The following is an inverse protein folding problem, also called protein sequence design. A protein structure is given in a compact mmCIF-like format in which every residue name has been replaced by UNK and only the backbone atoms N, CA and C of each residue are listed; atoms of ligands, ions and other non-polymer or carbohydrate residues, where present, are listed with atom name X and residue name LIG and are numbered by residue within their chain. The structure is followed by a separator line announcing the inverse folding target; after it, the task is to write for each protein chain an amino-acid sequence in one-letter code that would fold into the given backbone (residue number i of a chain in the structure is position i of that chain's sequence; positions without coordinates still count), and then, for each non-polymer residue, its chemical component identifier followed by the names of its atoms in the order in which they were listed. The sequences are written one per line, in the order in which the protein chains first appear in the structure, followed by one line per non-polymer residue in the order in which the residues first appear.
data_IF_599715656598
#
_entry.id   IF_599715656598
#
_cell.length_a   1.000
_cell.length_b   1.000
_cell.length_c   1.000
_cell.angle_alpha   90.00
_cell.angle_beta   90.00
_cell.angle_gamma   90.00
#
_symmetry.space_group_name_H-M   'P 1'
#
loop_
_entity.id
_entity.type
_entity.pdbx_description
1 polymer ?
#
# COMPACT_ATOMS: atom_id res chain seq x y z
N UNK A 1 -8.33 0.69 -33.83
CA UNK A 1 -8.14 -0.61 -32.34
C UNK A 1 -7.01 -1.31 -32.59
N UNK A 2 -6.26 -0.64 -31.93
CA UNK A 2 -5.21 -1.74 -32.03
C UNK A 2 -5.64 -2.40 -30.13
N UNK A 3 -6.20 -3.60 -30.30
CA UNK A 3 -6.21 -4.59 -29.38
C UNK A 3 -4.79 -5.14 -28.84
N UNK A 4 -5.05 -4.12 -27.33
CA UNK A 4 -3.34 -4.82 -26.84
C UNK A 4 -3.56 -6.41 -26.58
N UNK A 5 -2.64 -6.83 -27.28
CA UNK A 5 -2.31 -8.31 -26.76
C UNK A 5 -1.68 -8.39 -25.47
N UNK A 6 -2.75 -8.91 -24.28
CA UNK A 6 -2.53 -9.16 -22.73
C UNK A 6 -1.52 -10.58 -23.23
N UNK A 7 -0.13 -10.85 -22.98
CA UNK A 7 0.62 -11.89 -23.14
C UNK A 7 0.43 -12.65 -21.98
N UNK A 8 -0.34 -13.50 -21.90
CA UNK A 8 0.46 -14.26 -19.84
C UNK A 8 1.76 -14.24 -20.00
N UNK A 9 2.20 -13.40 -19.54
CA UNK A 9 3.68 -13.26 -19.66
C UNK A 9 4.23 -14.46 -18.12
N UNK A 10 5.48 -14.95 -18.35
CA UNK A 10 6.36 -15.38 -17.31
C UNK A 10 6.46 -13.88 -16.21
N UNK A 11 7.21 -14.33 -14.71
CA UNK A 11 7.41 -13.00 -13.90
C UNK A 11 8.67 -12.67 -14.33
N UNK A 12 9.26 -13.01 -15.08
CA UNK A 12 10.55 -12.63 -15.76
C UNK A 12 10.67 -11.32 -16.42
N UNK A 13 9.31 -10.82 -16.48
CA UNK A 13 9.04 -9.11 -16.89
C UNK A 13 8.92 -7.96 -16.04
N UNK A 14 8.33 -8.43 -14.62
CA UNK A 14 8.95 -7.43 -13.40
C UNK A 14 10.11 -7.70 -12.77
N UNK A 15 11.10 -6.50 -12.76
CA UNK A 15 12.48 -6.19 -12.33
C UNK A 15 11.80 -5.35 -11.00
N UNK A 16 11.85 -6.13 -10.11
CA UNK A 16 11.26 -6.02 -8.49
C UNK A 16 12.81 -4.48 -7.81
N UNK A 17 13.28 -4.06 -8.91
CA UNK A 17 13.94 -3.10 -8.52
C UNK A 17 13.91 -1.80 -9.59
N UNK A 18 12.78 -1.72 -10.57
CA UNK A 18 12.37 -0.96 -10.97
C UNK A 18 10.72 -0.38 -10.76
N UNK A 19 9.89 1.25 -10.68
CA UNK A 19 8.49 1.14 -11.17
C UNK A 19 8.52 0.83 -12.14
N UNK A 20 6.68 0.78 -12.47
CA UNK A 20 5.86 0.49 -13.38
C UNK A 20 5.21 0.76 -12.90
N UNK A 21 3.71 0.74 -14.14
CA UNK A 21 2.17 1.81 -13.79
C UNK A 21 2.49 2.83 -14.03
N UNK A 22 1.34 3.27 -12.82
CA UNK A 22 1.16 4.69 -12.99
C UNK A 22 1.99 5.97 -12.81
N UNK A 23 3.06 5.43 -12.05
CA UNK A 23 4.00 6.30 -11.08
C UNK A 23 5.39 7.12 -12.47
N UNK A 24 5.05 5.74 -13.76
CA UNK A 24 6.14 6.17 -15.14
C UNK A 24 5.02 6.82 -16.17
N UNK A 25 4.25 7.32 -16.37
CA UNK A 25 3.17 7.94 -17.02
C UNK A 25 3.23 9.69 -16.27
N UNK A 26 3.09 10.50 -17.81
CA UNK A 26 3.09 11.73 -17.77
C UNK A 26 1.92 12.14 -18.55
N UNK A 27 1.01 11.70 -19.03
CA UNK A 27 -0.38 11.62 -18.94
C UNK A 27 -1.49 10.56 -19.09
N UNK A 28 -2.80 10.56 -19.39
CA UNK A 28 -3.59 9.39 -19.20
C UNK A 28 -3.59 8.82 -20.71
N UNK A 29 -3.44 8.56 -22.06
CA UNK A 29 -3.35 8.17 -22.94
C UNK A 29 -1.94 8.15 -23.32
N UNK A 30 -0.85 8.64 -23.22
CA UNK A 30 0.48 8.24 -23.18
C UNK A 30 1.37 7.38 -22.22
N UNK A 31 1.59 6.33 -22.39
CA UNK A 31 2.80 5.52 -21.58
C UNK A 31 4.67 5.96 -21.53
N UNK A 32 5.06 5.61 -20.49
CA UNK A 32 6.06 5.50 -20.57
C UNK A 32 6.93 6.35 -20.95
N UNK A 33 6.75 8.11 -20.61
CA UNK A 33 7.78 8.59 -20.63
C UNK A 33 8.40 9.82 -19.02
N UNK A 34 8.14 9.11 -17.86
CA UNK A 34 8.63 9.40 -16.97
C UNK A 34 9.37 8.32 -16.09
N UNK A 35 10.76 8.71 -16.13
CA UNK A 35 10.98 7.89 -15.20
C UNK A 35 11.52 8.17 -13.18
N UNK A 36 10.61 7.38 -12.59
CA UNK A 36 10.53 7.64 -11.32
C UNK A 36 12.07 7.12 -10.64
N UNK A 37 12.65 8.23 -10.05
CA UNK A 37 13.91 7.67 -9.81
C UNK A 37 14.44 7.92 -8.42
N UNK A 38 13.34 8.92 -7.63
CA UNK A 38 13.43 9.42 -5.76
C UNK A 38 14.46 10.22 -6.48
N UNK A 39 15.81 9.64 -5.08
CA UNK A 39 16.89 10.22 -4.74
C UNK A 39 18.12 10.20 -5.94
N UNK A 40 17.45 9.14 -6.78
CA UNK A 40 18.89 8.66 -7.79
C UNK A 40 20.14 8.36 -7.34
N UNK A 41 20.78 9.39 -7.69
CA UNK A 41 22.43 9.48 -7.17
C UNK A 41 23.04 10.33 -6.08
N UNK A 42 22.00 11.15 -5.96
CA UNK A 42 22.26 12.27 -4.55
C UNK A 42 22.65 11.91 -3.46
N UNK A 43 22.55 12.71 -3.13
CA UNK A 43 23.14 12.55 -1.41
C UNK A 43 22.57 11.70 -0.68
N UNK A 44 23.47 10.80 0.08
CA UNK A 44 22.55 9.91 1.04
C UNK A 44 23.49 10.12 2.73
N UNK A 45 22.48 9.60 3.60
CA UNK A 45 21.94 9.87 5.03
C UNK A 45 21.60 8.25 5.48
N UNK A 46 22.48 7.91 6.51
CA UNK A 46 21.90 6.34 7.12
C UNK A 46 21.94 7.08 8.58
N UNK A 47 20.18 6.36 8.54
CA UNK A 47 19.61 7.01 10.60
C UNK A 47 19.56 5.83 10.87
N UNK A 48 19.98 5.70 12.48
CA UNK A 48 19.58 4.52 13.34
C UNK A 48 19.10 5.35 14.56
N UNK A 49 18.32 4.25 15.08
CA UNK A 49 16.81 4.37 16.06
C UNK A 49 17.96 5.27 17.55
N UNK A 50 17.64 6.38 18.19
CA UNK A 50 18.04 6.53 19.64
C UNK A 50 17.29 6.15 20.69
N UNK A 51 16.10 5.49 20.36
CA UNK A 51 15.55 5.43 21.21
C UNK A 51 14.03 6.19 21.70
N UNK A 52 14.16 7.01 21.03
CA UNK A 52 13.70 8.49 21.22
C UNK A 52 13.05 9.08 20.07
N UNK A 53 11.88 10.14 20.27
CA UNK A 53 11.51 11.05 19.26
C UNK A 53 12.31 11.16 18.34
N UNK A 54 11.93 10.70 16.94
CA UNK A 54 13.31 10.87 15.93
C UNK A 54 12.52 12.09 14.97
N UNK A 55 11.32 12.64 14.96
CA UNK A 55 10.57 13.96 14.46
C UNK A 55 11.29 14.30 13.43
N UNK A 56 12.42 15.24 14.31
CA UNK A 56 13.64 16.08 14.57
C UNK A 56 14.49 15.87 13.47
N UNK A 57 15.34 14.74 13.80
CA UNK A 57 15.95 14.50 12.99
C UNK A 57 15.88 13.84 11.38
N UNK A 58 14.40 12.69 11.34
CA UNK A 58 13.91 12.60 10.32
C UNK A 58 13.73 13.66 9.43
N UNK A 59 13.10 15.50 9.82
CA UNK A 59 12.63 15.99 9.15
C UNK A 59 14.16 16.91 8.48
N UNK A 60 15.24 16.97 9.45
CA UNK A 60 16.08 17.44 9.26
C UNK A 60 16.86 16.64 8.40
N UNK A 61 16.81 15.22 7.92
CA UNK A 61 17.29 14.03 7.11
C UNK A 61 16.78 14.70 5.51
N UNK A 62 15.53 14.85 5.65
CA UNK A 62 14.44 14.85 4.16
C UNK A 62 15.17 16.28 3.70
N UNK A 63 15.31 17.71 4.36
CA UNK A 63 15.61 18.56 3.84
C UNK A 63 16.99 18.61 3.53
N UNK A 64 17.75 17.90 3.74
CA UNK A 64 19.37 17.88 3.59
C UNK A 64 19.72 16.91 2.81
N UNK A 65 19.08 15.72 2.55
CA UNK A 65 19.44 14.89 2.02
C UNK A 65 18.72 14.22 0.94
N UNK A 66 19.36 13.76 -0.27
CA UNK A 66 17.92 13.24 -1.36
C UNK A 66 18.00 11.71 -0.87
N UNK A 67 18.66 10.59 -0.51
CA UNK A 67 18.40 9.70 -0.14
C UNK A 67 18.22 9.74 1.27
N UNK A 68 17.57 8.80 2.17
CA UNK A 68 17.44 8.77 3.61
C UNK A 68 17.40 6.90 3.84
N UNK A 69 18.58 6.39 4.58
CA UNK A 69 18.48 5.45 4.50
C UNK A 69 18.07 5.06 6.31
N UNK A 70 16.81 4.18 6.51
CA UNK A 70 16.52 4.27 7.93
C UNK A 70 17.31 2.62 7.99
N UNK A 71 18.25 2.29 9.01
CA UNK A 71 18.32 1.30 9.50
C UNK A 71 18.44 0.67 11.37
N UNK A 72 17.57 -0.35 10.98
CA UNK A 72 16.70 -0.77 11.99
C UNK A 72 17.40 -2.14 13.33
N UNK A 73 18.40 -1.49 12.74
CA UNK A 73 19.65 -2.47 14.07
C UNK A 73 19.74 -2.08 15.16
N UNK A 74 19.24 -0.67 15.36
CA UNK A 74 18.95 -0.43 16.88
C UNK A 74 17.58 -0.14 17.19
N UNK A 75 17.06 -0.61 16.56
CA UNK A 75 15.38 -0.33 16.93
C UNK A 75 14.71 0.29 16.04
N UNK A 76 13.39 0.40 16.93
CA UNK A 76 12.35 1.38 16.24
C UNK A 76 12.70 2.72 15.73
N UNK A 77 12.35 3.47 14.91
CA UNK A 77 12.26 4.83 14.91
C UNK A 77 10.65 5.59 15.21
N UNK A 78 10.84 6.08 16.55
CA UNK A 78 9.63 6.06 17.18
C UNK A 78 9.48 7.81 17.07
N UNK A 79 8.05 8.43 16.05
CA UNK A 79 7.45 9.41 16.18
C UNK A 79 6.33 9.94 16.76
N UNK A 80 6.83 11.56 17.58
CA UNK A 80 5.36 11.76 18.45
C UNK A 80 4.19 12.30 17.77
N UNK A 81 4.65 12.92 16.14
CA UNK A 81 3.71 12.77 15.46
C UNK A 81 4.09 13.13 13.86
N UNK A 82 3.20 12.61 12.90
CA UNK A 82 3.72 12.29 11.46
C UNK A 82 4.16 13.65 11.37
N UNK A 83 5.24 13.04 10.41
CA UNK A 83 6.63 14.36 9.44
C UNK A 83 5.84 14.41 8.29
N UNK A 84 5.41 15.82 8.35
CA UNK A 84 5.07 16.84 6.70
C UNK A 84 6.28 16.80 5.56
N UNK A 85 6.41 16.16 4.74
CA UNK A 85 6.86 15.90 3.37
C UNK A 85 6.21 17.30 2.96
N UNK A 86 6.51 18.36 2.72
CA UNK A 86 6.15 19.55 1.78
C UNK A 86 6.91 20.18 0.43
N UNK A 87 6.60 19.93 -0.25
CA UNK A 87 6.49 20.45 -2.03
C UNK A 87 8.52 19.66 -2.17
N UNK A 88 8.55 18.64 -1.53
CA UNK A 88 9.42 18.15 -1.46
C UNK A 88 9.66 17.20 -2.49
N UNK A 89 11.38 17.67 -3.95
CA UNK A 89 11.37 16.57 -4.63
C UNK A 89 12.46 15.52 -4.74
N UNK A 90 12.53 14.54 -5.74
CA UNK A 90 13.46 13.62 -5.80
C UNK A 90 13.95 13.04 -4.29
N UNK A 91 13.67 12.10 -3.69
CA UNK A 91 13.74 11.62 -2.15
C UNK A 91 13.36 10.52 -2.69
N UNK A 92 14.07 9.84 -2.05
CA UNK A 92 14.31 8.32 -1.52
C UNK A 92 14.55 8.13 -0.31
N UNK A 93 13.38 7.52 0.55
CA UNK A 93 13.24 6.51 1.42
C UNK A 93 13.47 4.99 1.61
N UNK A 94 14.52 4.57 2.16
CA UNK A 94 14.48 3.12 2.07
C UNK A 94 14.78 2.38 3.63
N UNK A 95 14.33 1.47 3.50
CA UNK A 95 14.59 0.58 4.83
C UNK A 95 15.41 -0.76 4.87
N UNK A 96 16.51 -0.19 5.75
CA UNK A 96 17.42 -1.95 5.81
C UNK A 96 17.45 -2.85 7.51
N UNK A 97 17.51 -3.52 7.62
CA UNK A 97 17.97 -4.12 8.29
C UNK A 97 16.27 -4.16 9.27
N UNK A 98 15.42 -4.45 8.75
CA UNK A 98 13.62 -4.89 9.33
C UNK A 98 13.17 -3.36 9.66
N UNK A 99 13.39 -2.29 9.10
CA UNK A 99 13.58 -0.45 9.83
C UNK A 99 12.20 -0.59 10.22
N UNK A 100 11.71 -0.01 11.19
CA UNK A 100 10.53 0.25 11.52
C UNK A 100 9.71 1.83 11.90
N UNK A 101 8.90 2.48 11.09
CA UNK A 101 8.40 3.71 11.87
C UNK A 101 7.35 3.34 12.44
N UNK A 102 7.47 4.01 13.37
CA UNK A 102 6.19 3.55 14.68
C UNK A 102 5.51 4.98 15.26
N UNK A 103 4.48 4.92 15.61
CA UNK A 103 4.32 6.01 16.79
C UNK A 103 4.19 6.11 17.51
N UNK A 104 4.38 6.94 18.70
CA UNK A 104 4.67 7.07 20.29
C UNK A 104 3.37 6.93 20.98
N UNK A 105 2.30 6.95 20.34
CA UNK A 105 0.78 6.72 21.38
C UNK A 105 0.32 5.65 20.31
N UNK A 106 -0.19 4.42 21.51
CA UNK A 106 -0.88 3.15 21.62
C UNK A 106 -2.44 3.03 21.56
N UNK A 107 -3.27 2.61 20.97
CA UNK A 107 -4.42 2.08 21.38
C UNK A 107 -3.53 0.91 22.68
N UNK A 108 -4.39 1.00 23.62
CA UNK A 108 -4.06 0.16 25.01
C UNK A 108 -5.39 -0.80 25.28
N UNK A 109 -5.10 -2.28 25.90
CA UNK A 109 -5.93 -2.68 26.63
C UNK A 109 -7.22 -2.08 27.59
N UNK A 110 -5.96 -0.87 28.04
CA UNK A 110 -7.51 -0.29 29.06
C UNK A 110 -8.34 0.96 27.99
N UNK A 111 -7.65 1.52 27.28
CA UNK A 111 -8.47 1.86 26.48
C UNK A 111 -9.85 1.38 25.44
N UNK A 112 -9.53 0.29 25.05
CA UNK A 112 -10.14 -0.78 24.50
C UNK A 112 -11.44 -1.40 25.43
N UNK A 113 -11.21 -1.39 26.84
CA UNK A 113 -11.95 -1.67 27.87
C UNK A 113 -12.94 -0.48 28.72
N UNK A 114 -12.68 0.94 28.28
CA UNK A 114 -13.39 1.66 28.49
C UNK A 114 -14.03 2.06 27.39
N UNK A 115 -13.86 1.96 26.24
CA UNK A 115 -14.60 2.53 24.89
C UNK A 115 -15.60 0.88 24.94
N UNK A 116 -15.39 0.23 25.51
CA UNK A 116 -16.61 -1.41 25.54
C UNK A 116 -17.74 -0.85 26.45
N UNK A 117 -16.89 -0.24 27.74
CA UNK A 117 -17.97 -0.37 28.82
C UNK A 117 -18.39 0.97 28.79
N UNK A 118 -18.30 2.18 28.10
CA UNK A 118 -19.26 3.07 27.73
C UNK A 118 -19.97 2.82 26.08
N UNK A 119 -20.23 2.08 25.90
CA UNK A 119 -21.13 1.21 24.80
C UNK A 119 -20.67 2.24 23.34
N UNK A 120 -19.54 2.51 23.22
CA UNK A 120 -19.23 3.25 22.35
C UNK A 120 -18.71 2.13 21.49
N UNK A 121 -19.62 2.15 20.01
CA UNK A 121 -20.08 1.09 19.16
C UNK A 121 -18.96 1.19 18.71
N UNK A 122 -17.94 -0.74 18.19
CA UNK A 122 -17.45 -1.12 17.03
C UNK A 122 -17.56 -0.58 15.61
N UNK A 123 -16.88 -0.30 14.95
CA UNK A 123 -17.08 0.02 13.31
C UNK A 123 -18.62 -1.24 13.03
N UNK A 124 -19.49 -0.68 12.63
CA UNK A 124 -20.31 -0.76 12.08
C UNK A 124 -20.27 -1.28 10.07
N UNK A 125 -20.80 -2.77 10.11
CA UNK A 125 -20.50 -3.03 8.38
C UNK A 125 -20.85 -2.04 7.52
N UNK A 126 -21.84 -1.33 8.29
CA UNK A 126 -22.06 -0.50 7.01
C UNK A 126 -21.50 0.97 7.06
N UNK A 127 -20.37 1.15 7.48
CA UNK A 127 -19.28 2.38 7.43
C UNK A 127 -20.00 3.59 8.40
N UNK A 128 -21.44 3.97 7.78
CA UNK A 128 -22.12 4.92 8.75
C UNK A 128 -22.90 4.14 9.15
N UNK A 129 -22.45 4.22 10.85
CA UNK A 129 -23.36 3.29 11.92
C UNK A 129 -24.63 3.96 12.25
N UNK A 130 -25.56 3.99 11.53
CA UNK A 130 -27.21 4.27 12.14
C UNK A 130 -27.36 5.29 12.89
N UNK A 131 -28.39 5.56 13.26
CA UNK A 131 -29.51 6.21 14.41
C UNK A 131 -28.99 6.31 15.75
N UNK A 132 -28.99 7.38 16.96
CA UNK A 132 -29.15 6.77 17.90
C UNK A 132 -30.05 7.69 18.22
N UNK A 133 -30.91 6.76 19.56
CA UNK A 133 -32.41 7.09 20.14
C UNK A 133 -32.67 8.77 19.93
N UNK A 134 -31.66 9.78 20.03
CA UNK A 134 -32.10 11.12 20.03
C UNK A 134 -31.32 12.08 18.99
N UNK A 135 -31.97 10.63 17.71
CA UNK A 135 -31.65 11.51 16.36
C UNK A 135 -30.21 11.77 15.86
N UNK A 136 -29.22 11.53 16.53
CA UNK A 136 -27.54 11.33 16.11
C UNK A 136 -27.20 10.63 15.79
N UNK A 137 -25.98 10.78 14.25
CA UNK A 137 -25.30 9.68 13.68
C UNK A 137 -24.48 9.15 14.38
N UNK A 138 -24.41 8.14 14.29
CA UNK A 138 -23.54 7.04 15.20
C UNK A 138 -21.95 6.93 15.19
N UNK A 139 -21.90 7.18 13.78
CA UNK A 139 -20.45 7.33 13.28
C UNK A 139 -19.61 8.67 14.37
N UNK A 140 -20.43 9.69 13.62
CA UNK A 140 -20.30 11.06 14.63
C UNK A 140 -19.82 11.44 16.00
N UNK A 141 -21.00 10.80 16.57
CA UNK A 141 -21.59 10.37 18.30
C UNK A 141 -20.24 9.14 18.41
N UNK A 142 -19.59 8.30 17.94
CA UNK A 142 -18.92 7.51 18.46
C UNK A 142 -17.54 8.35 18.52
N UNK A 143 -17.23 9.01 17.66
CA UNK A 143 -15.96 9.96 17.35
C UNK A 143 -15.58 10.54 18.32
N UNK A 144 -16.45 11.51 18.74
CA UNK A 144 -16.73 12.49 19.53
C UNK A 144 -16.90 11.66 21.39
N UNK A 145 -17.52 10.50 21.37
CA UNK A 145 -17.15 9.58 22.64
C UNK A 145 -15.87 9.15 22.83
N UNK A 146 -15.46 8.59 21.47
CA UNK A 146 -14.05 8.14 21.62
C UNK A 146 -12.90 9.18 22.27
N UNK A 147 -13.12 10.31 21.48
CA UNK A 147 -12.36 11.62 21.47
C UNK A 147 -12.25 11.83 23.21
N UNK A 148 -13.52 11.81 23.52
CA UNK A 148 -13.56 12.31 25.18
C UNK A 148 -12.93 11.34 26.28
N UNK A 149 -13.50 10.13 26.03
CA UNK A 149 -12.83 8.91 27.04
C UNK A 149 -11.11 8.58 26.84
N UNK A 150 -10.75 8.96 25.67
CA UNK A 150 -9.31 9.28 25.53
C UNK A 150 -8.52 10.28 26.25
N UNK A 151 -9.22 11.64 26.11
CA UNK A 151 -8.59 12.83 26.72
C UNK A 151 -8.62 12.42 28.13
N UNK A 152 -9.70 12.07 28.90
CA UNK A 152 -10.15 11.79 30.21
C UNK A 152 -9.25 11.22 30.87
N UNK A 153 -9.00 9.76 30.13
CA UNK A 153 -7.88 8.63 30.30
C UNK A 153 -6.24 8.98 30.10
N UNK A 154 -5.89 9.92 29.25
CA UNK A 154 -4.69 10.29 29.37
C UNK A 154 -4.11 11.48 29.27
N UNK A 155 -5.03 12.10 29.95
CA UNK A 155 -5.04 13.57 30.31
C UNK A 155 -4.63 14.33 28.75
N UNK A 156 -4.15 14.23 27.89
CA UNK A 156 -4.14 14.67 26.74
C UNK A 156 -4.95 16.34 25.96
N UNK A 157 -5.22 17.18 26.77
CA UNK A 157 -6.01 17.85 26.31
C UNK A 157 -5.81 18.45 24.77
N UNK A 158 -4.53 18.39 24.23
CA UNK A 158 -4.64 19.07 23.10
C UNK A 158 -4.73 17.92 21.97
N UNK A 159 -5.27 17.00 22.25
CA UNK A 159 -5.94 15.77 20.99
C UNK A 159 -4.35 15.26 20.50
N UNK A 160 -3.03 15.26 21.08
CA UNK A 160 -1.85 15.09 20.25
C UNK A 160 -1.58 13.66 19.98
N UNK A 161 -2.59 12.47 20.44
CA UNK A 161 -3.03 10.93 19.74
C UNK A 161 -3.78 11.21 18.55
N UNK A 162 -4.16 12.03 17.72
CA UNK A 162 -4.81 11.60 16.91
C UNK A 162 -3.93 12.40 15.80
N UNK A 163 -2.81 12.59 15.72
CA UNK A 163 -1.37 12.88 15.06
C UNK A 163 -0.69 11.62 15.00
N UNK A 164 -1.29 10.52 14.98
CA UNK A 164 -0.54 9.42 15.48
C UNK A 164 -0.26 8.89 13.63
N UNK A 165 0.21 9.48 12.87
CA UNK A 165 0.39 8.92 11.60
C UNK A 165 1.77 9.01 11.45
N UNK A 166 2.24 8.44 10.08
CA UNK A 166 3.79 8.59 9.97
C UNK A 166 4.43 9.48 9.19
N UNK A 167 4.11 10.07 7.82
CA UNK A 167 4.23 10.94 6.85
C UNK A 167 3.39 11.53 5.73
N UNK A 168 3.00 12.63 5.80
CA UNK A 168 1.75 13.31 5.32
C UNK A 168 2.62 14.47 4.14
N UNK A 169 2.20 14.15 2.75
CA UNK A 169 3.52 13.85 1.42
C UNK A 169 2.00 15.18 0.91
N UNK A 170 2.55 16.07 0.56
CA UNK A 170 2.10 16.93 0.21
C UNK A 170 2.77 18.10 -0.74
N UNK A 171 1.96 17.77 -1.63
CA UNK A 171 2.55 18.63 -2.82
C UNK A 171 4.09 18.59 -3.94
N UNK A 172 4.12 16.95 -3.27
CA UNK A 172 5.66 16.45 -3.54
C UNK A 172 5.76 15.96 -4.93
N UNK A 173 6.90 15.36 -5.56
CA UNK A 173 7.55 14.90 -6.82
C UNK A 173 8.28 13.83 -6.90
N UNK A 174 8.39 13.04 -7.70
CA UNK A 174 9.58 11.61 -7.37
C UNK A 174 9.93 11.36 -6.25
N UNK A 175 9.46 10.68 -5.50
CA UNK A 175 9.32 10.07 -4.36
C UNK A 175 8.99 8.85 -4.46
N UNK A 176 10.19 7.70 -3.52
CA UNK A 176 10.51 6.58 -3.55
C UNK A 176 10.63 6.12 -2.62
N UNK A 177 9.64 5.42 -1.55
CA UNK A 177 9.48 4.75 -0.54
C UNK A 177 10.07 2.88 -0.50
N UNK A 178 10.96 2.45 0.06
CA UNK A 178 11.11 1.42 -0.20
C UNK A 178 11.18 0.77 0.98
N UNK A 179 10.43 -0.82 1.27
CA UNK A 179 11.17 -2.07 2.31
C UNK A 179 11.00 -1.27 3.53
N UNK A 180 9.86 -0.17 4.31
CA UNK A 180 9.75 0.07 5.27
C UNK A 180 8.50 -0.19 6.08
N UNK A 181 8.52 -0.86 7.16
CA UNK A 181 7.59 -0.86 7.47
C UNK A 181 6.78 0.64 8.73
N UNK A 182 5.33 0.93 8.78
CA UNK A 182 5.02 1.36 9.38
C UNK A 182 4.01 0.82 10.38
N UNK A 183 4.23 1.25 11.29
CA UNK A 183 3.75 1.08 12.41
C UNK A 183 2.55 1.97 13.22
N UNK A 184 1.35 1.76 13.20
CA UNK A 184 0.52 2.53 13.64
C UNK A 184 0.53 2.13 15.33
N UNK A 185 -0.56 3.38 15.96
CA UNK A 185 -1.50 3.03 17.36
C UNK A 185 -2.47 2.13 17.38
N UNK A 186 -2.83 1.10 16.63
CA UNK A 186 -4.30 0.49 16.59
C UNK A 186 -5.45 1.63 15.97
N UNK A 187 -6.36 1.33 15.43
CA UNK A 187 -7.30 1.72 14.46
C UNK A 187 -8.58 2.50 15.73
N UNK A 188 -8.96 3.39 15.61
CA UNK A 188 -10.20 3.70 16.86
C UNK A 188 -10.64 5.03 15.75
N UNK A 189 -12.06 5.44 16.22
CA UNK A 189 -12.22 6.57 15.56
C UNK A 189 -12.42 8.03 15.94
N UNK A 190 -11.10 8.95 15.68
CA UNK A 190 -11.10 9.73 16.41
C UNK A 190 -10.76 11.00 15.37
N UNK A 191 -11.14 10.58 14.16
CA UNK A 191 -10.84 11.68 13.13
C UNK A 191 -9.05 11.91 12.88
N UNK A 192 -8.25 10.88 13.39
CA UNK A 192 -6.90 10.61 13.36
C UNK A 192 -6.01 10.82 12.03
N UNK A 193 -4.99 10.62 11.76
CA UNK A 193 -4.19 10.51 10.79
C UNK A 193 -4.30 9.06 10.24
N UNK A 194 -3.69 9.14 8.67
CA UNK A 194 -3.40 7.93 7.87
C UNK A 194 -1.74 7.57 8.56
N UNK A 195 -1.26 6.02 8.65
CA UNK A 195 -0.07 6.37 8.36
C UNK A 195 0.96 6.80 7.60
N UNK A 196 0.20 6.70 6.13
CA UNK A 196 0.54 7.81 5.25
C UNK A 196 -0.42 8.09 4.54
N UNK A 197 0.05 9.41 3.91
CA UNK A 197 -1.31 10.17 3.17
C UNK A 197 -0.68 11.05 1.82
N UNK A 198 -1.08 10.91 1.17
CA UNK A 198 -0.69 11.43 -0.29
C UNK A 198 -1.31 12.43 -0.58
N UNK A 199 -1.19 13.59 -0.73
CA UNK A 199 -2.38 14.99 -0.72
C UNK A 199 -1.90 16.25 -1.34
N UNK A 200 -2.71 17.25 -2.01
CA UNK A 200 -2.49 18.18 -2.62
C UNK A 200 -1.48 18.33 -3.76
N UNK A 201 -1.78 17.33 -4.29
CA UNK A 201 -1.09 16.91 -5.78
C UNK A 201 0.06 16.26 -5.95
N UNK A 202 0.57 15.50 -4.64
CA UNK A 202 1.62 14.70 -4.33
C UNK A 202 2.06 14.01 -6.25
N UNK A 203 2.84 13.63 -7.07
CA UNK A 203 2.89 12.98 -8.09
C UNK A 203 4.00 12.18 -8.17
N UNK A 204 4.21 10.97 -8.88
CA UNK A 204 5.04 10.43 -8.57
C UNK A 204 5.62 9.61 -7.59
N UNK A 205 4.96 9.23 -7.11
CA UNK A 205 4.85 8.70 -5.59
C UNK A 205 4.88 7.06 -6.16
N UNK A 206 6.25 5.84 -5.97
CA UNK A 206 6.57 4.89 -6.02
C UNK A 206 6.52 4.46 -4.42
N UNK A 207 5.52 3.48 -3.80
CA UNK A 207 5.67 3.22 -2.40
C UNK A 207 5.56 1.74 -2.69
N UNK A 208 7.02 0.58 -2.48
CA UNK A 208 7.00 -0.15 -3.23
C UNK A 208 7.81 -1.18 -1.78
N UNK A 209 7.33 -2.74 -1.30
CA UNK A 209 8.14 -3.54 -0.29
C UNK A 209 7.51 -2.76 0.95
N UNK A 210 6.82 -2.16 1.46
CA UNK A 210 6.06 -1.33 2.35
C UNK A 210 5.58 -2.45 3.45
N UNK A 211 5.30 -2.42 4.75
CA UNK A 211 4.56 -3.02 5.26
C UNK A 211 3.51 -2.11 6.15
N UNK A 212 2.47 -1.81 6.19
CA UNK A 212 1.53 -0.93 6.93
C UNK A 212 0.40 -1.93 7.88
N UNK A 213 0.75 -1.49 9.08
CA UNK A 213 0.22 -1.96 10.40
C UNK A 213 -0.55 -0.99 11.17
N UNK A 214 -1.82 -1.55 11.50
CA UNK A 214 -2.30 -0.76 12.73
C UNK A 214 -2.70 1.22 12.97
N UNK A 215 -2.86 1.30 11.24
CA UNK A 215 -3.00 2.84 10.77
C UNK A 215 -4.11 2.96 11.67
N UNK A 216 -4.05 4.51 11.94
CA UNK A 216 -5.40 4.94 13.76
C UNK A 216 -6.73 5.64 12.27
N UNK A 217 -6.56 6.18 11.26
CA UNK A 217 -7.77 6.58 10.30
C UNK A 217 -7.59 5.68 9.16
N UNK A 218 -6.35 5.39 8.35
CA UNK A 218 -5.90 4.27 7.64
C UNK A 218 -4.75 3.77 7.87
N UNK A 219 -4.49 2.83 6.66
CA UNK A 219 -3.38 2.85 6.32
C UNK A 219 -3.03 3.61 5.32
N UNK A 220 -3.32 4.02 4.29
CA UNK A 220 -2.43 4.51 3.23
C UNK A 220 -3.97 5.42 2.26
N UNK A 221 -3.61 6.61 2.58
CA UNK A 221 -4.89 7.71 1.49
C UNK A 221 -3.83 8.10 0.76
N UNK A 222 -4.68 7.93 -0.87
CA UNK A 222 -4.33 9.12 -1.80
C UNK A 222 -5.10 9.90 -2.07
N UNK A 223 -5.47 11.33 -1.89
CA UNK A 223 -6.25 12.30 -2.07
C UNK A 223 -5.96 13.61 -2.91
N UNK A 224 -6.42 14.58 -3.05
CA UNK A 224 -6.58 16.02 -2.96
C UNK A 224 -5.56 15.77 -4.44
N UNK A 225 -6.06 15.43 -5.61
CA UNK A 225 -5.22 15.49 -6.78
C UNK A 225 -3.92 14.58 -6.75
N UNK A 226 -3.76 14.11 -5.87
CA UNK A 226 -2.52 13.12 -5.98
C UNK A 226 -2.53 12.36 -7.32
N UNK A 227 -1.30 12.19 -7.80
CA UNK A 227 -1.62 11.72 -9.41
C UNK A 227 -0.43 10.89 -10.06
N UNK A 228 -0.69 9.55 -10.38
CA UNK A 228 0.66 9.23 -10.99
C UNK A 228 1.65 8.22 -9.80
N UNK A 229 0.51 7.57 -9.01
CA UNK A 229 1.07 6.94 -7.94
C UNK A 229 1.35 5.42 -8.03
N UNK A 230 1.73 4.71 -7.67
CA UNK A 230 2.07 3.12 -8.16
C UNK A 230 2.57 2.65 -6.61
N UNK A 231 1.45 1.64 -6.04
CA UNK A 231 1.44 0.90 -4.85
C UNK A 231 1.88 -0.58 -5.15
N UNK A 232 3.21 -0.99 -4.63
CA UNK A 232 3.21 -2.21 -5.24
C UNK A 232 4.43 -3.31 -4.47
N UNK A 233 3.79 -4.53 -4.72
CA UNK A 233 4.70 -5.57 -3.28
C UNK A 233 4.20 -5.28 -2.29
N UNK A 234 3.39 -4.78 -1.41
CA UNK A 234 3.13 -4.12 -0.20
C UNK A 234 2.02 -4.77 0.37
N UNK A 235 2.44 -4.63 2.16
CA UNK A 235 1.66 -5.70 2.74
C UNK A 235 0.82 -4.42 3.62
N UNK A 236 -0.51 -4.73 3.94
CA UNK A 236 -1.72 -3.93 4.73
C UNK A 236 -2.04 -5.16 5.50
N UNK A 237 -2.32 -4.49 6.99
CA UNK A 237 -2.62 -5.71 7.85
C UNK A 237 -3.25 -4.58 9.85
N UNK A 238 -4.04 -5.18 10.20
CA UNK A 238 -4.25 -4.96 11.50
C UNK A 238 -4.06 -6.17 12.69
N UNK A 239 -3.57 -5.38 13.60
CA UNK A 239 -3.24 -7.03 14.80
C UNK A 239 -4.87 -6.48 15.64
N UNK A 240 -4.88 -7.11 16.84
CA UNK A 240 -5.60 -7.39 17.94
C UNK A 240 -5.49 -5.84 18.51
N UNK A 241 -4.50 -4.86 18.25
CA UNK A 241 -4.47 -3.33 19.00
C UNK A 241 -5.90 -2.81 18.65
N UNK A 242 -6.39 -2.82 16.99
CA UNK A 242 -7.32 -2.03 16.44
C UNK A 242 -8.36 -2.50 16.83
N UNK A 243 -9.31 -1.49 17.44
CA UNK A 243 -10.66 -1.78 17.63
C UNK A 243 -11.92 -1.53 16.88
N UNK A 244 -11.49 -0.71 16.02
CA UNK A 244 -12.71 -0.15 14.90
C UNK A 244 -12.19 0.55 13.86
N UNK A 245 -12.66 0.56 13.04
CA UNK A 245 -12.32 1.91 11.97
C UNK A 245 -11.02 1.08 11.14
N UNK A 246 -10.75 -0.31 11.02
CA UNK A 246 -10.06 -0.68 9.81
C UNK A 246 -9.88 -0.50 8.53
N UNK A 247 -9.94 0.74 8.38
CA UNK A 247 -10.18 1.06 6.57
C UNK A 247 -8.29 1.06 5.97
N UNK A 248 -8.58 0.63 4.94
CA UNK A 248 -7.09 0.10 4.44
C UNK A 248 -6.29 1.38 3.55
N UNK A 249 -7.10 1.95 2.30
CA UNK A 249 -7.02 2.19 1.53
C UNK A 249 -7.94 3.49 0.99
N UNK A 250 -7.67 4.71 0.59
CA UNK A 250 -8.80 5.62 0.26
C UNK A 250 -8.31 6.23 -0.85
N UNK A 251 -8.76 6.20 -2.17
CA UNK A 251 -8.56 7.00 -3.24
C UNK A 251 -9.56 8.01 -3.49
N UNK A 252 -9.14 9.52 -2.93
CA UNK A 252 -10.47 10.42 -3.66
C UNK A 252 -11.25 10.08 -1.91
N UNK A 253 -10.95 11.64 -1.66
CA UNK A 253 -11.76 11.57 0.01
C UNK A 253 -13.20 12.13 0.05
N UNK A 254 -13.65 12.86 -1.31
CA UNK A 254 -15.17 12.43 -0.87
C UNK A 254 -15.86 12.34 -2.05
N UNK A 255 -17.29 12.42 -2.54
CA UNK A 255 -18.33 12.42 -3.70
C UNK A 255 -18.46 13.58 -4.45
N UNK A 256 -18.08 14.94 -3.22
CA UNK A 256 -18.10 16.28 -3.72
C UNK A 256 -17.21 17.16 -4.11
N UNK A 257 -15.85 16.28 -4.12
CA UNK A 257 -14.61 16.69 -4.41
C UNK A 257 -14.05 16.83 -6.05
N UNK A 258 -14.97 17.40 -6.55
CA UNK A 258 -14.95 16.67 -8.14
C UNK A 258 -13.67 17.97 -8.58
N UNK A 259 -12.54 18.53 -7.54
CA UNK A 259 -11.87 18.99 -8.32
C UNK A 259 -10.50 17.86 -8.39
N UNK A 260 -10.90 16.77 -8.11
CA UNK A 260 -10.17 15.39 -8.17
C UNK A 260 -10.14 14.58 -9.78
N UNK A 261 -11.57 15.24 -10.03
CA UNK A 261 -11.31 14.52 -11.81
C UNK A 261 -10.12 14.98 -12.38
N UNK A 262 -9.96 13.89 -13.29
CA UNK A 262 -8.44 13.69 -14.23
C UNK A 262 -7.62 13.51 -13.59
N UNK A 263 -7.42 13.29 -12.10
CA UNK A 263 -6.43 12.77 -11.11
C UNK A 263 -6.51 11.52 -10.33
N UNK A 264 -5.65 11.07 -9.24
CA UNK A 264 -5.95 9.78 -8.56
C UNK A 264 -5.45 8.83 -9.67
N UNK A 265 -4.85 9.16 -10.31
CA UNK A 265 -4.46 7.72 -11.17
C UNK A 265 -3.41 6.71 -10.41
N UNK A 266 -3.44 5.46 -9.77
CA UNK A 266 -3.28 4.47 -9.39
C UNK A 266 -3.39 3.48 -9.77
N UNK A 267 -1.52 2.85 -9.56
CA UNK A 267 -1.84 1.42 -9.80
C UNK A 267 -0.85 0.72 -8.22
N UNK A 268 -2.44 -0.78 -8.02
CA UNK A 268 -2.48 -1.46 -7.05
C UNK A 268 -2.07 -2.55 -7.63
N UNK A 269 -0.21 -3.26 -7.41
CA UNK A 269 0.10 -4.11 -7.73
C UNK A 269 0.67 -4.86 -6.95
N UNK A 270 0.10 -6.66 -6.93
CA UNK A 270 0.98 -7.43 -6.06
C UNK A 270 1.58 -6.95 -4.83
N UNK A 271 0.09 -6.60 -3.84
CA UNK A 271 -0.38 -6.41 -2.61
C UNK A 271 -0.61 -7.60 -1.99
N UNK A 272 -0.50 -7.66 -0.70
CA UNK A 272 -1.31 -8.28 0.30
C UNK A 272 -2.38 -7.43 1.09
N UNK A 273 -3.54 -7.58 0.74
CA UNK A 273 -4.71 -6.90 2.13
C UNK A 273 -4.93 -8.33 3.57
N UNK A 274 -4.07 -8.37 4.23
CA UNK A 274 -4.20 -9.62 5.09
C UNK A 274 -5.07 -9.59 6.39
N UNK A 275 -4.53 -9.64 7.55
CA UNK A 275 -5.26 -10.10 8.59
C UNK A 275 -6.49 -8.66 9.05
N UNK A 276 -7.37 -8.78 9.36
CA UNK A 276 -7.82 -7.75 10.04
C UNK A 276 -8.47 -6.40 9.03
N UNK A 277 -7.74 -6.40 7.77
CA UNK A 277 -8.56 -5.48 6.94
C UNK A 277 -9.81 -5.88 6.15
N UNK A 278 -10.58 -4.79 7.28
CA UNK A 278 -11.92 -4.59 6.79
C UNK A 278 -12.79 -3.99 5.62
N UNK A 279 -12.60 -2.85 5.07
CA UNK A 279 -12.95 -2.06 4.61
C UNK A 279 -11.52 -1.33 3.40
N UNK A 280 -12.17 -0.55 2.18
CA UNK A 280 -11.04 0.10 1.34
C UNK A 280 -9.99 -0.58 1.27
N UNK A 281 -10.08 -1.33 -0.08
CA UNK A 281 -8.96 -2.52 -0.24
C UNK A 281 -9.04 -2.29 -1.68
N UNK A 282 -8.92 -1.23 -2.27
CA UNK A 282 -9.13 0.28 -2.00
C UNK A 282 -10.65 0.39 -2.56
N UNK A 283 -11.19 1.73 -2.09
CA UNK A 283 -11.91 2.50 -1.86
C UNK A 283 -11.95 3.68 -2.96
N UNK A 284 -12.57 3.99 -3.93
CA UNK A 284 -11.80 4.91 -4.74
C UNK A 284 -12.95 5.97 -5.40
N UNK A 285 -12.13 6.99 -5.70
CA UNK A 285 -13.61 7.94 -6.52
C UNK A 285 -12.56 9.02 -7.07
N UNK A 286 -13.47 9.21 -8.60
CA UNK A 286 -12.37 10.02 -9.75
C UNK A 286 -11.64 9.40 -10.35
N UNK A 287 -10.46 8.74 -9.73
CA UNK A 287 -8.88 8.12 -10.21
C UNK A 287 -9.44 7.01 -11.62
N UNK A 288 -8.40 6.85 -12.41
CA UNK A 288 -8.12 5.42 -12.96
C UNK A 288 -7.36 4.86 -12.30
N UNK A 289 -7.95 3.35 -12.05
CA UNK A 289 -7.26 2.39 -10.73
C UNK A 289 -6.83 1.34 -11.24
N UNK A 290 -5.70 0.86 -11.07
CA UNK A 290 -5.24 -0.79 -11.96
C UNK A 290 -5.50 -1.20 -10.51
N UNK A 291 -6.08 -2.41 -10.20
CA UNK A 291 -6.02 -3.68 -9.60
C UNK A 291 -5.23 -5.00 -10.28
N UNK A 292 -3.56 -5.27 -10.28
CA UNK A 292 -3.25 -6.04 -10.70
C UNK A 292 -2.35 -7.06 -9.97
N UNK A 293 -2.68 -8.30 -9.76
CA UNK A 293 -2.21 -9.16 -9.20
C UNK A 293 -1.90 -9.08 -7.91
N UNK A 294 -2.71 -8.79 -7.00
CA UNK A 294 -3.17 -8.29 -5.81
C UNK A 294 -3.46 -9.88 -4.98
N UNK A 295 -3.35 -10.31 -3.72
CA UNK A 295 -3.55 -11.11 -2.92
C UNK A 295 -4.86 -10.72 -1.92
N UNK A 296 -6.02 -11.10 -1.56
CA UNK A 296 -6.76 -10.54 -0.46
C UNK A 296 -6.84 -11.85 0.41
N UNK A 297 -6.37 -11.77 1.51
CA UNK A 297 -6.24 -12.92 2.67
C UNK A 297 -6.91 -12.38 3.94
N UNK A 298 -8.06 -10.92 3.60
CA UNK A 298 -8.52 -10.70 4.38
C UNK A 298 -10.32 -10.93 5.17
N UNK A 299 -9.71 -12.59 5.72
CA UNK A 299 -10.75 -13.08 6.02
C UNK A 299 -11.73 -12.11 6.97
N UNK A 300 -12.82 -12.65 7.14
CA UNK A 300 -14.43 -11.85 7.61
C UNK A 300 -14.09 -10.08 7.17
N UNK A 301 -13.69 -9.34 6.27
CA UNK A 301 -14.17 -8.94 5.68
C UNK A 301 -15.31 -7.33 6.12
N UNK A 302 -15.23 -6.58 6.20
CA UNK A 302 -16.79 -6.23 6.90
C UNK A 302 -17.73 -5.70 5.45
N UNK A 303 -17.14 -4.47 4.63
CA UNK A 303 -17.22 -4.27 3.35
C UNK A 303 -16.86 -4.93 2.22
N UNK A 304 -16.57 -4.72 0.52
CA UNK A 304 -16.10 -4.85 -0.18
C UNK A 304 -14.54 -4.70 -0.27
N UNK A 305 -14.19 -5.46 -0.73
CA UNK A 305 -12.25 -5.35 -1.23
C UNK A 305 -12.27 -4.00 -2.37
N UNK A 306 -12.86 -4.19 -3.29
CA UNK A 306 -13.05 -3.21 -4.27
C UNK A 306 -13.88 -2.55 -4.49
N UNK A 307 -13.94 -1.10 -4.30
CA UNK A 307 -15.32 -0.35 -4.49
C UNK A 307 -14.87 1.10 -5.25
N UNK A 308 -15.09 0.73 -6.55
CA UNK A 308 -15.35 1.43 -7.39
C UNK A 308 -16.59 2.50 -6.80
N UNK A 309 -16.50 4.34 -6.79
CA UNK A 309 -16.87 5.02 -6.21
C UNK A 309 -17.21 6.39 -7.44
N UNK A 310 -17.83 7.04 -7.19
CA UNK A 310 -17.94 7.96 -7.88
C UNK A 310 -17.35 8.50 -8.83
N UNK A 311 -17.36 8.54 -10.15
CA UNK A 311 -16.52 8.95 -11.42
C UNK A 311 -15.37 8.22 -11.23
N UNK A 312 -15.29 7.11 -10.91
CA UNK A 312 -13.81 6.19 -10.68
C UNK A 312 -14.03 5.23 -12.20
N UNK A 313 -12.62 5.34 -12.46
CA UNK A 313 -12.84 3.98 -13.10
C UNK A 313 -11.81 2.80 -13.10
N UNK A 314 -11.89 1.61 -12.92
CA UNK A 314 -11.21 0.68 -12.15
C UNK A 314 -11.27 -0.80 -13.45
N UNK A 315 -9.71 -0.87 -13.67
CA UNK A 315 -9.60 -2.53 -14.38
C UNK A 315 -9.03 -2.79 -13.01
N UNK A 316 -9.51 -4.17 -13.13
CA UNK A 316 -9.18 -5.42 -12.10
C UNK A 316 -8.86 -6.69 -12.53
N UNK A 317 -7.83 -6.82 -12.63
CA UNK A 317 -6.84 -7.90 -13.35
C UNK A 317 -6.00 -9.43 -12.36
N UNK A 318 -6.15 -9.83 -12.85
CA UNK A 318 -5.40 -11.36 -12.26
C UNK A 318 -5.26 -11.47 -10.41
N UNK A 319 -6.05 -10.59 -9.90
CA UNK A 319 -6.76 -10.72 -8.92
C UNK A 319 -6.78 -12.14 -7.89
N UNK A 320 -6.46 -12.58 -6.70
CA UNK A 320 -6.46 -13.73 -5.75
C UNK A 320 -7.24 -13.65 -4.78
N UNK A 321 -8.45 -14.06 -4.14
CA UNK A 321 -9.23 -13.59 -2.77
C UNK A 321 -9.02 -15.18 -2.74
N UNK A 322 -8.47 -15.40 -1.38
CA UNK A 322 -8.74 -16.11 -0.38
C UNK A 322 -10.05 -16.67 0.37
N UNK A 323 -10.03 -18.21 0.24
CA UNK A 323 -11.27 -18.21 1.45
C UNK A 323 -11.38 -17.44 2.45
N UNK A 324 -12.84 -17.58 2.82
CA UNK A 324 -13.50 -16.64 3.73
C UNK A 324 -13.55 -15.10 3.55
N UNK A 325 -12.98 -14.45 2.25
CA UNK A 325 -13.11 -13.22 2.01
C UNK A 325 -14.54 -13.51 0.72
N UNK A 326 -15.71 -12.88 1.89
CA UNK A 326 -16.58 -12.69 1.49
C UNK A 326 -17.49 -11.71 0.65
N UNK A 327 -17.08 -10.49 0.62
CA UNK A 327 -17.42 -8.95 0.41
C UNK A 327 -16.32 -8.76 -0.58
N UNK A 328 -16.79 -9.03 -2.14
CA UNK A 328 -14.96 -8.97 -2.53
C UNK A 328 -15.71 -7.66 -3.85
N UNK A 329 -16.45 -7.22 -4.51
CA UNK A 329 -16.81 -6.08 -4.67
C UNK A 329 -17.98 -5.65 -4.79
N UNK A 330 -18.14 -3.93 -4.87
CA UNK A 330 -19.16 -3.43 -4.79
C UNK A 330 -19.09 -1.70 -5.30
N UNK A 331 -19.86 -1.47 -6.12
CA UNK A 331 -19.91 -0.50 -6.69
C UNK A 331 -20.84 0.73 -6.77
N UNK A 332 -20.68 1.91 -6.77
CA UNK A 332 -21.89 3.10 -6.39
C UNK A 332 -21.27 4.27 -7.15
N UNK A 333 -22.09 4.37 -8.15
CA UNK A 333 -21.81 5.60 -8.99
C UNK A 333 -20.09 5.77 -9.89
N UNK A 334 -19.81 4.39 -10.23
CA UNK A 334 -18.23 4.66 -10.81
C UNK A 334 -18.48 5.06 -12.17
N UNK A 335 -17.59 5.51 -12.76
CA UNK A 335 -17.77 5.99 -14.38
C UNK A 335 -17.64 4.54 -15.56
N UNK A 336 -16.38 3.68 -14.84
CA UNK A 336 -16.09 2.52 -15.65
C UNK A 336 -15.82 1.61 -14.61
N UNK A 337 -16.09 0.14 -14.89
CA UNK A 337 -14.96 -0.53 -14.28
C UNK A 337 -14.99 -2.49 -15.50
N UNK A 338 -14.13 -2.94 -15.53
CA UNK A 338 -13.58 -3.98 -15.84
C UNK A 338 -13.35 -5.15 -15.02
N UNK A 339 -13.92 -5.96 -14.96
CA UNK A 339 -13.74 -7.46 -13.83
C UNK A 339 -13.16 -8.66 -14.98
N UNK A 340 -11.59 -8.66 -14.96
CA UNK A 340 -11.14 -9.92 -15.98
C UNK A 340 -11.65 -10.97 -15.62
N UNK A 341 -11.37 -12.24 -16.16
CA UNK A 341 -11.59 -13.48 -15.93
C UNK A 341 -10.41 -14.15 -15.33
N UNK A 342 -9.21 -13.42 -15.65
CA UNK A 342 -7.93 -14.11 -14.68
C UNK A 342 -7.74 -13.55 -13.19
N UNK A 343 -9.11 -12.94 -12.67
CA UNK A 343 -8.93 -12.83 -11.17
C UNK A 343 -9.66 -14.44 -10.57
N UNK A 344 -9.13 -14.74 -9.74
CA UNK A 344 -9.69 -16.11 -8.75
C UNK A 344 -10.24 -15.61 -7.33
N UNK A 345 -11.34 -16.11 -7.38
CA UNK A 345 -12.16 -16.14 -6.01
C UNK A 345 -12.64 -17.74 -5.48
N UNK A 346 -11.73 -17.45 -4.30
CA UNK A 346 -12.19 -19.32 -3.63
C UNK A 346 -13.94 -19.58 -2.97
N UNK A 347 -14.44 -18.19 -2.98
CA UNK A 347 -15.89 -18.23 -2.15
C UNK A 347 -17.10 -18.14 -3.53
N UNK A 348 -18.12 -18.32 -3.19
CA UNK A 348 -18.96 -18.11 -4.12
C UNK A 348 -19.34 -16.65 -4.46
N UNK A 349 -18.91 -16.21 -5.99
CA UNK A 349 -18.88 -14.60 -6.49
C UNK A 349 -19.77 -14.83 -7.20
N UNK A 350 -20.02 -14.36 -7.95
CA UNK A 350 -20.79 -13.86 -9.13
C UNK A 350 -20.35 -12.80 -10.03
N UNK A 351 -19.27 -12.67 -10.63
CA UNK A 351 -18.28 -11.39 -11.17
C UNK A 351 -19.38 -10.20 -12.03
N UNK A 352 -19.04 -9.19 -11.84
CA UNK A 352 -19.61 -7.97 -11.85
C UNK A 352 -20.28 -7.68 -13.84
N UNK A 353 -20.96 -7.81 -14.04
CA UNK A 353 -20.93 -7.17 -15.26
C UNK A 353 -20.23 -5.84 -15.70
N UNK A 354 -19.23 -5.98 -16.75
CA UNK A 354 -18.47 -4.67 -17.25
C UNK A 354 -19.68 -3.79 -17.21
N UNK A 355 -18.50 -2.49 -16.85
CA UNK A 355 -19.30 -0.93 -17.34
C UNK A 355 -18.40 0.03 -18.44
N UNK A 356 -18.41 -0.18 -19.31
CA UNK A 356 -17.48 0.93 -20.15
C UNK A 356 -16.78 0.12 -20.56
N UNK A 357 -15.42 0.33 -20.77
CA UNK A 357 -14.05 0.34 -21.11
C UNK A 357 -13.00 1.04 -20.68
N UNK A 358 -11.97 0.36 -19.80
CA UNK A 358 -11.04 0.88 -18.98
C UNK A 358 -9.63 0.08 -19.36
N UNK A 359 -8.56 1.28 -20.22
CA UNK A 359 -7.23 0.62 -20.33
C UNK A 359 -5.99 1.13 -19.44
N UNK A 360 -4.96 0.83 -19.91
CA UNK A 360 -3.96 1.27 -19.22
C UNK A 360 -2.68 2.27 -19.84
N UNK A 361 -2.25 3.45 -20.03
CA UNK A 361 -1.38 3.81 -21.09
C UNK A 361 0.12 2.85 -21.13
N UNK A 362 0.23 2.09 -20.03
CA UNK A 362 1.76 1.33 -20.29
C UNK A 362 1.41 -0.46 -19.85
N UNK A 363 2.17 -0.31 -20.44
CA UNK A 363 2.43 -1.93 -20.40
C UNK A 363 2.50 -2.85 -19.45
N UNK A 364 2.14 -3.68 -19.03
CA UNK A 364 1.63 -4.72 -18.45
C UNK A 364 2.11 -6.09 -18.50
N UNK A 365 1.89 -7.07 -17.23
CA UNK A 365 1.56 -8.22 -17.84
C UNK A 365 0.80 -9.23 -16.52
N UNK A 366 0.47 -10.25 -16.91
CA UNK A 366 -0.45 -10.74 -16.00
C UNK A 366 -0.30 -12.07 -15.13
N UNK A 367 0.21 -12.14 -13.67
CA UNK A 367 0.59 -13.60 -13.61
C UNK A 367 -0.76 -14.35 -13.21
N UNK A 368 -0.33 -15.54 -13.17
CA UNK A 368 -1.41 -16.76 -12.97
C UNK A 368 -2.09 -15.81 -11.30
N UNK A 369 -3.10 -15.68 -10.97
CA UNK A 369 -3.62 -15.53 -9.75
C UNK A 369 -3.41 -16.78 -8.74
N UNK A 370 -3.39 -17.53 -9.11
CA UNK A 370 -3.19 -19.07 -7.89
C UNK A 370 -1.51 -19.15 -7.80
N UNK A 371 -0.66 -18.29 -8.42
CA UNK A 371 0.41 -18.72 -8.05
C UNK A 371 0.44 -17.00 -6.86
N UNK A 372 -0.19 -16.14 -6.61
CA UNK A 372 -0.06 -14.77 -5.57
C UNK A 372 0.27 -15.31 -4.19
N UNK A 373 -0.71 -16.33 -3.81
CA UNK A 373 -0.16 -16.83 -2.24
C UNK A 373 1.25 -17.43 -2.25
N UNK A 374 1.51 -18.01 -2.55
CA UNK A 374 3.02 -18.54 -2.15
C UNK A 374 4.00 -17.74 -2.69
N UNK A 375 3.49 -16.50 -3.91
CA UNK A 375 4.54 -15.82 -4.55
C UNK A 375 5.07 -14.70 -3.81
N UNK A 376 3.99 -13.79 -2.92
CA UNK A 376 3.99 -12.55 -2.04
C UNK A 376 3.81 -12.77 -0.97
N UNK A 377 3.94 -14.36 -0.28
CA UNK A 377 4.45 -14.42 1.18
C UNK A 377 5.80 -14.90 1.84
N UNK A 378 6.25 -14.85 0.96
CA UNK A 378 8.04 -15.46 0.96
C UNK A 378 8.61 -14.34 1.10
N UNK A 379 9.84 -14.92 1.14
CA UNK A 379 11.27 -13.56 1.29
C UNK A 379 11.18 -12.64 0.00
N UNK A 380 11.84 -11.62 -0.10
CA UNK A 380 11.51 -11.09 -1.46
C UNK A 380 9.85 -10.69 -1.97
N UNK A 381 9.07 -11.30 -1.35
CA UNK A 381 7.30 -11.02 -1.76
C UNK A 381 7.08 -9.92 -1.02
N UNK A 382 6.15 -9.44 -0.83
CA UNK A 382 5.17 -8.31 -0.26
C UNK A 382 5.31 -7.96 1.30
N UNK A 383 5.14 -6.58 1.08
CA UNK A 383 5.58 -6.06 2.59
C UNK A 383 6.79 -5.67 2.42
N UNK A 384 8.00 -5.54 3.75
CA UNK A 384 9.35 -5.16 3.88
C UNK A 384 10.50 -6.24 4.16
N UNK A 385 10.37 -7.22 3.24
CA UNK A 385 10.87 -8.31 2.85
C UNK A 385 12.24 -8.50 2.10
N UNK A 386 12.33 -7.13 1.50
CA UNK A 386 13.67 -7.19 0.72
C UNK A 386 14.92 -7.68 1.24
N UNK A 387 15.96 -8.75 0.80
CA UNK A 387 17.44 -8.92 1.38
C UNK A 387 18.25 -7.62 0.46
N UNK A 388 17.58 -7.28 -0.66
CA UNK A 388 18.55 -6.01 -0.97
C UNK A 388 17.65 -4.94 -1.41
N UNK A 389 17.80 -3.89 -0.39
CA UNK A 389 16.35 -3.16 -0.80
C UNK A 389 17.41 -2.02 -1.69
N UNK A 390 18.19 -1.57 -1.33
CA UNK A 390 19.31 -0.40 -1.98
C UNK A 390 19.48 -0.60 -3.54
N UNK A 391 19.50 -1.93 -3.79
CA UNK A 391 19.40 -1.97 -5.43
C UNK A 391 18.44 -1.73 -6.37
N UNK A 392 18.05 -0.77 -6.62
CA UNK A 392 17.30 0.13 -7.07
C UNK A 392 17.75 0.55 -8.91
N UNK A 393 17.22 0.25 -9.75
CA UNK A 393 17.92 0.89 -11.09
C UNK A 393 17.26 2.43 -11.36
N UNK A 394 18.84 2.85 -11.64
CA UNK A 394 19.45 4.19 -11.89
C UNK A 394 20.08 4.86 -10.58
N UNK A 395 20.14 3.70 -9.51
CA UNK A 395 21.51 4.08 -8.73
C UNK A 395 22.66 2.93 -9.06
N UNK A 396 23.30 3.62 -10.04
CA UNK A 396 24.44 2.82 -10.75
C UNK A 396 26.10 2.39 -9.70
N UNK A 397 26.06 3.05 -8.29
CA UNK A 397 26.89 3.39 -7.42
C UNK A 397 26.56 2.53 -5.84
N UNK A 398 25.85 1.66 -5.73
CA UNK A 398 25.78 1.01 -4.92
C UNK A 398 26.00 -0.52 -4.76
N UNK A 399 26.04 -1.23 -5.67
CA UNK A 399 27.09 -2.33 -5.90
C UNK A 399 27.92 -2.26 -6.81
N UNK A 400 29.32 -3.02 -6.49
CA UNK A 400 30.14 -3.40 -8.24
C UNK A 400 29.43 -4.29 -9.20
N UNK A 401 29.89 -3.96 -10.25
CA UNK A 401 29.46 -4.87 -11.44
C UNK A 401 29.89 -6.34 -10.68
N UNK A 402 28.40 -7.38 -10.54
CA UNK A 402 28.83 -8.98 -10.65
C UNK A 402 29.02 -9.11 -12.19
N UNK A 403 30.78 -9.27 -12.23
CA UNK A 403 31.27 -9.93 -13.61
C UNK A 403 30.53 -11.01 -14.38
N UNK A 404 29.76 -10.43 -15.38
CA UNK A 404 29.03 -11.80 -16.31
C UNK A 404 30.45 -11.99 -17.06
N UNK A 405 30.55 -13.17 -16.38
CA UNK A 405 30.78 -14.29 -16.41
C UNK A 405 30.01 -16.01 -16.78
N UNK A 406 29.46 -15.83 -18.21
CA UNK A 406 28.69 -16.80 -18.40
C UNK A 406 28.60 -18.31 -17.84
N UNK A 407 27.54 -18.34 -16.70
CA UNK A 407 26.99 -18.78 -15.82
C UNK A 407 25.98 -18.36 -14.60
N UNK A 408 24.88 -18.35 -14.92
CA UNK A 408 23.57 -17.26 -14.56
C UNK A 408 23.59 -18.51 -13.19
N UNK A 409 23.75 -18.00 -12.19
CA UNK A 409 23.28 -18.88 -10.63
C UNK A 409 22.07 -18.97 -10.31
N UNK A 410 21.69 -19.62 -10.27
CA UNK A 410 19.96 -20.19 -9.74
C UNK A 410 20.14 -20.26 -8.82
N UNK A 411 19.12 -19.74 -7.65
CA UNK A 411 18.42 -20.03 -6.82
C UNK A 411 17.34 -20.46 -6.34
N UNK A 412 16.42 -21.20 -5.67
CA UNK A 412 15.28 -21.02 -5.28
C UNK A 412 15.04 -20.52 -4.08
N UNK A 413 13.33 -20.21 -4.02
CA UNK A 413 12.80 -19.17 -2.96
C UNK A 413 13.56 -19.47 -1.39
N UNK A 414 14.12 -19.80 -1.19
CA UNK A 414 14.96 -20.60 -0.01
C UNK A 414 16.38 -19.92 0.16
N UNK A 415 16.58 -19.24 -1.23
CA UNK A 415 18.62 -18.53 -1.43
C UNK A 415 19.62 -19.99 -1.30
N UNK A 416 18.90 -21.22 -1.23
CA UNK A 416 19.72 -22.29 -1.60
C UNK A 416 19.94 -22.10 -3.27
N UNK A 417 21.18 -22.71 -3.78
CA UNK A 417 22.14 -22.70 -5.08
C UNK A 417 21.57 -24.09 -5.99
N UNK A 418 20.61 -23.24 -6.91
CA UNK A 418 20.01 -25.04 -7.29
C UNK A 418 21.19 -25.18 -8.95
N UNK A 419 21.78 -26.56 -8.98
CA UNK A 419 22.37 -27.17 -10.42
C UNK A 419 21.41 -26.93 -11.79
N UNK A 420 19.89 -26.47 -11.25
CA UNK A 420 19.09 -26.68 -12.90
C UNK A 420 17.86 -26.88 -12.20
N UNK A 421 16.73 -26.40 -13.43
CA UNK A 421 15.83 -26.16 -12.89
C UNK A 421 14.62 -27.21 -12.99
N UNK A 422 14.27 -28.35 -11.88
CA UNK A 422 13.77 -29.36 -11.90
C UNK A 422 12.17 -29.76 -12.02
N UNK A 423 11.09 -28.78 -11.56
CA UNK A 423 10.53 -28.36 -10.67
C UNK A 423 9.59 -27.40 -10.98
N UNK A 424 8.35 -26.66 -10.97
CA UNK A 424 7.94 -25.34 -11.21
C UNK A 424 7.93 -25.13 -9.96
N UNK A 425 8.16 -23.84 -10.21
CA UNK A 425 8.68 -23.14 -8.66
C UNK A 425 8.89 -21.58 -9.05
N UNK A 426 8.93 -21.00 -8.41
CA UNK A 426 9.82 -19.53 -8.00
C UNK A 426 11.39 -19.48 -7.60
N UNK A 427 12.18 -18.85 -8.76
CA UNK A 427 13.47 -19.26 -8.62
C UNK A 427 13.93 -17.75 -8.71
N UNK A 428 15.15 -17.66 -8.00
CA UNK A 428 16.09 -16.42 -8.59
C UNK A 428 17.34 -16.44 -9.51
N UNK A 429 17.09 -16.25 -11.01
CA UNK A 429 17.97 -16.57 -12.00
C UNK A 429 19.00 -14.72 -12.33
N UNK A 430 20.14 -14.95 -12.55
CA UNK A 430 21.13 -13.73 -12.69
C UNK A 430 20.10 -12.41 -11.86
N UNK A 431 20.04 -12.89 -10.12
CA UNK A 431 19.72 -11.66 -9.85
C UNK A 431 17.80 -11.52 -9.67
N UNK A 432 17.41 -11.93 -10.86
CA UNK A 432 16.27 -11.51 -10.94
C UNK A 432 14.87 -12.69 -10.71
N UNK A 433 14.34 -12.58 -9.97
CA UNK A 433 13.28 -13.48 -9.83
C UNK A 433 12.34 -13.89 -11.02
N UNK A 434 12.30 -15.35 -10.94
CA UNK A 434 11.72 -16.39 -12.08
C UNK A 434 11.01 -17.10 -11.73
N UNK A 435 9.43 -17.47 -12.43
CA UNK A 435 8.34 -18.37 -12.15
C UNK A 435 8.39 -19.51 -13.50
N UNK A 436 8.73 -20.75 -12.98
CA UNK A 436 8.81 -21.98 -13.71
C UNK A 436 7.43 -22.71 -13.83
N UNK A 437 6.84 -22.53 -14.96
CA UNK A 437 5.66 -23.30 -14.82
C UNK A 437 5.49 -24.82 -15.42
N UNK A 438 5.28 -25.54 -14.90
CA UNK A 438 4.89 -27.16 -15.64
C UNK A 438 4.31 -26.78 -17.51
N UNK A 439 5.26 -27.11 -18.24
CA UNK A 439 4.47 -27.42 -19.54
C UNK A 439 4.30 -28.99 -19.09
N UNK A 440 3.04 -28.70 -19.46
CA UNK A 440 2.12 -30.40 -19.48
C UNK A 440 2.61 -30.28 -21.09
N UNK A 441 3.22 -31.24 -21.46
CA UNK A 441 3.37 -32.10 -23.51
C UNK A 441 2.54 -32.77 -22.93
N UNK A 442 1.52 -32.30 -24.06
CA UNK A 442 0.39 -33.42 -24.75
C UNK A 442 0.97 -34.75 -25.09
#
# INVERSE_FOLDING_TARGET
MACAIVAKANLSTYDLNKPFGWVNCTSLTSGDSYETTGGGNGSKITLTSTGKDMKTEISNALKNYDIIIFDGSEGDFILSSYIKMDKLKNKTLVGINGARLCTEFYVTKEITALLDKNGVPGMSTSGNGGTLPNGTEIGEQAEYMTRKLIMEHTGDTKENYRNAGIFYISGCTNIVMRNLKFVGPGSIDVGGSDLLSSVNGTTHLWVDHCEFTDGQDGNFDITQKSDFVTVSWCKFSYTDRSYMHQNTNLVGSGDSQTGDEDYLNVTFAFNIWGAKCRARMPMGRYGTIHMLNNYYDCVGNATACINPRKNSEFLIEGNYFAKGVTRIFEQKDAKAYNWSSDNVTTEKFSSPQNKGTVTMPYEYSIVEATLLPEMLTVENGAGATLTDPLNMTGTSDLNPPLSSNGNETIYNICGRQVKSITHPGIYIIGGKKVVIQQTISD
#
